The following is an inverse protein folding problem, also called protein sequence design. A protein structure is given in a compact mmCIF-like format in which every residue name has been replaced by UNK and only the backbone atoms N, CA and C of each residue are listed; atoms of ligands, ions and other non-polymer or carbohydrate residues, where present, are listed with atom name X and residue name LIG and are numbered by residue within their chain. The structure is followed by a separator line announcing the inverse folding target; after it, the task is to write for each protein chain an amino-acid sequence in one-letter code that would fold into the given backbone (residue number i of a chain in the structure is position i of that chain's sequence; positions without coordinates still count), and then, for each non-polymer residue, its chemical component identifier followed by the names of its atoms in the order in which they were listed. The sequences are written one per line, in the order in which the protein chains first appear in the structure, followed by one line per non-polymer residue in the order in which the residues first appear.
data_IF_537278840806
#
_entry.id   IF_537278840806
#
_cell.length_a   1.000
_cell.length_b   1.000
_cell.length_c   1.000
_cell.angle_alpha   90.00
_cell.angle_beta   90.00
_cell.angle_gamma   90.00
#
_symmetry.space_group_name_H-M   'P 1'
#
loop_
_entity.id
_entity.type
_entity.pdbx_description
1 polymer ?
#
# COMPACT_ATOMS: atom_id res chain seq x y z
N UNK A 1 -8.28 -30.54 8.10
CA UNK A 1 -9.28 -30.30 8.44
C UNK A 1 -9.94 -28.73 7.66
N UNK A 2 -10.92 -29.37 7.17
CA UNK A 2 -11.75 -28.40 6.41
C UNK A 2 -12.75 -27.27 7.20
N UNK A 3 -12.96 -26.57 7.54
CA UNK A 3 -13.81 -25.10 8.00
C UNK A 3 -15.12 -25.59 8.06
N UNK A 4 -16.41 -25.62 8.48
CA UNK A 4 -17.29 -25.43 8.36
C UNK A 4 -17.64 -24.34 7.24
N UNK A 5 -18.82 -24.96 6.10
CA UNK A 5 -19.19 -24.04 5.24
C UNK A 5 -20.39 -23.83 6.27
N UNK A 6 -20.41 -21.87 6.02
CA UNK A 6 -21.52 -21.45 6.49
C UNK A 6 -22.49 -21.06 5.48
N UNK A 7 -23.45 -20.75 4.80
CA UNK A 7 -24.49 -21.21 3.80
C UNK A 7 -24.67 -19.45 4.25
N UNK A 8 -23.47 -18.90 3.01
CA UNK A 8 -24.36 -17.47 2.77
C UNK A 8 -25.58 -16.86 2.68
N UNK A 9 -26.04 -16.00 3.34
CA UNK A 9 -27.34 -15.47 3.18
C UNK A 9 -27.35 -15.24 1.52
N UNK A 10 -29.09 -15.21 0.83
CA UNK A 10 -29.35 -15.09 -0.35
C UNK A 10 -28.92 -13.54 -0.90
N UNK A 11 -27.84 -13.01 -0.68
CA UNK A 11 -27.82 -11.15 -1.10
C UNK A 11 -28.66 -10.97 -2.30
N UNK A 12 -29.17 -9.99 -2.21
CA UNK A 12 -29.94 -9.35 -3.71
C UNK A 12 -28.84 -8.42 -4.36
N UNK A 13 -28.97 -8.81 -5.70
CA UNK A 13 -27.91 -9.13 -6.75
C UNK A 13 -27.28 -7.24 -7.21
N UNK A 14 -27.92 -6.23 -6.40
CA UNK A 14 -27.89 -4.89 -6.40
C UNK A 14 -27.22 -4.57 -5.64
N UNK A 15 -27.05 -5.09 -4.64
CA UNK A 15 -26.13 -4.32 -3.15
C UNK A 15 -24.51 -5.56 -3.26
N UNK A 16 -24.50 -6.26 -3.54
CA UNK A 16 -23.23 -6.88 -3.84
C UNK A 16 -22.14 -6.27 -4.52
N UNK A 17 -22.32 -5.26 -4.96
CA UNK A 17 -21.55 -4.24 -5.47
C UNK A 17 -19.69 -4.42 -4.72
N UNK A 18 -19.91 -3.75 -3.84
CA UNK A 18 -18.71 -3.33 -2.86
C UNK A 18 -18.14 -4.87 -2.69
N UNK A 19 -19.03 -5.84 -1.93
CA UNK A 19 -18.16 -7.36 -1.45
C UNK A 19 -17.58 -8.22 -2.67
N UNK A 20 -18.68 -7.99 -3.87
CA UNK A 20 -17.89 -8.33 -5.22
C UNK A 20 -16.30 -8.23 -5.94
N UNK A 21 -16.54 -6.84 -5.58
CA UNK A 21 -15.22 -5.63 -5.90
C UNK A 21 -14.22 -6.15 -5.02
N UNK A 22 -14.36 -6.44 -3.62
CA UNK A 22 -13.63 -6.46 -2.69
C UNK A 22 -13.11 -8.24 -3.05
N UNK A 23 -14.01 -9.12 -2.95
CA UNK A 23 -13.36 -10.46 -3.21
C UNK A 23 -12.71 -10.52 -4.59
N UNK A 24 -12.94 -9.80 -5.96
CA UNK A 24 -12.00 -9.52 -7.00
C UNK A 24 -10.58 -9.10 -6.82
N UNK A 25 -10.80 -8.11 -5.96
CA UNK A 25 -8.96 -7.64 -5.71
C UNK A 25 -8.61 -7.84 -4.45
N UNK A 26 -9.25 -8.99 -3.38
CA UNK A 26 -8.66 -10.05 -2.85
C UNK A 26 -7.18 -10.91 -3.55
N UNK A 27 -7.97 -12.05 -5.05
CA UNK A 27 -7.51 -12.37 -6.31
C UNK A 27 -6.75 -11.63 -6.94
N UNK A 28 -6.23 -10.38 -6.75
CA UNK A 28 -5.94 -9.47 -7.95
C UNK A 28 -4.87 -8.72 -6.93
N UNK A 29 -3.58 -8.94 -6.13
CA UNK A 29 -3.14 -8.21 -5.18
C UNK A 29 -2.38 -6.86 -6.25
N UNK A 30 -1.69 -7.24 -7.07
CA UNK A 30 -1.70 -6.12 -8.26
C UNK A 30 -2.66 -4.86 -8.56
N UNK A 31 -3.52 -5.18 -7.70
CA UNK A 31 -4.75 -4.62 -8.05
C UNK A 31 -4.98 -4.09 -10.07
N UNK A 32 -6.14 -3.36 -9.86
CA UNK A 32 -6.96 -3.56 -11.20
C UNK A 32 -7.37 -2.83 -11.81
N UNK A 33 -7.31 -2.11 -13.23
CA UNK A 33 -7.98 -0.86 -13.82
C UNK A 33 -9.58 -0.83 -13.69
N UNK A 34 -9.72 0.18 -13.33
CA UNK A 34 -11.56 0.63 -13.44
C UNK A 34 -12.11 -0.14 -14.54
N UNK A 35 -12.12 0.11 -15.68
CA UNK A 35 -12.64 -0.87 -16.80
C UNK A 35 -12.47 -1.95 -17.00
N UNK A 36 -11.24 -2.90 -16.38
CA UNK A 36 -10.89 -4.21 -16.10
C UNK A 36 -12.02 -4.87 -14.95
N UNK A 37 -12.04 -4.49 -13.50
CA UNK A 37 -12.97 -4.39 -12.56
C UNK A 37 -14.21 -4.34 -13.48
N UNK A 38 -14.82 -3.58 -14.16
CA UNK A 38 -16.30 -3.23 -14.71
C UNK A 38 -16.25 -4.39 -15.61
N UNK A 39 -15.56 -4.61 -16.74
CA UNK A 39 -15.47 -6.37 -17.45
C UNK A 39 -15.79 -7.59 -16.98
N UNK A 40 -14.99 -7.73 -15.88
CA UNK A 40 -14.87 -9.08 -15.39
C UNK A 40 -16.40 -9.38 -14.18
N UNK A 41 -16.63 -7.87 -13.77
CA UNK A 41 -18.04 -7.95 -12.61
C UNK A 41 -19.06 -8.11 -13.63
N UNK A 42 -19.13 -7.54 -14.92
CA UNK A 42 -20.45 -7.28 -15.77
C UNK A 42 -20.85 -6.31 -15.19
N UNK A 43 -20.33 -4.90 -14.81
CA UNK A 43 -20.94 -3.72 -13.91
C UNK A 43 -21.07 -2.98 -14.78
N UNK A 44 -21.40 -1.91 -14.89
CA UNK A 44 -21.56 -0.77 -15.30
C UNK A 44 -20.44 -0.03 -14.58
N UNK A 45 -19.53 1.08 -15.55
CA UNK A 45 -18.15 1.93 -14.57
C UNK A 45 -18.92 2.79 -13.73
N UNK A 46 -20.67 3.38 -13.90
CA UNK A 46 -20.90 3.99 -12.88
C UNK A 46 -20.71 3.13 -11.73
N UNK A 47 -21.51 1.61 -11.54
CA UNK A 47 -21.76 0.79 -10.47
C UNK A 47 -20.66 0.58 -9.74
N UNK A 48 -19.69 0.20 -10.47
CA UNK A 48 -18.22 0.20 -9.87
C UNK A 48 -17.36 1.22 -9.52
N UNK A 49 -17.50 2.38 -9.98
CA UNK A 49 -16.97 3.13 -9.31
C UNK A 49 -17.77 3.81 -7.78
N UNK A 50 -19.21 3.61 -7.65
CA UNK A 50 -20.05 3.90 -6.78
C UNK A 50 -19.62 2.95 -5.54
N UNK A 51 -19.10 1.58 -5.63
CA UNK A 51 -18.86 0.74 -5.06
C UNK A 51 -17.14 0.70 -4.50
N UNK A 52 -16.33 0.97 -5.72
CA UNK A 52 -14.84 1.74 -5.12
C UNK A 52 -15.10 2.82 -4.19
N UNK A 53 -15.87 4.03 -4.68
CA UNK A 53 -15.97 5.13 -3.39
C UNK A 53 -16.12 4.51 -2.28
N UNK A 54 -17.04 3.98 -1.94
CA UNK A 54 -17.66 3.43 -0.90
C UNK A 54 -16.43 2.64 0.24
N UNK A 55 -15.65 1.77 -0.77
CA UNK A 55 -14.76 1.38 -0.22
C UNK A 55 -13.98 1.86 0.15
N UNK A 56 -13.25 3.03 -0.50
CA UNK A 56 -12.31 3.93 -0.22
C UNK A 56 -12.54 4.85 1.18
N UNK A 57 -13.60 5.16 1.09
CA UNK A 57 -14.41 5.66 2.38
C UNK A 57 -13.77 5.34 3.48
N UNK A 58 -14.63 3.84 3.61
CA UNK A 58 -14.14 2.93 4.62
C UNK A 58 -12.97 2.10 4.61
N UNK A 59 -11.90 2.52 4.19
CA UNK A 59 -10.37 2.33 4.04
C UNK A 59 -10.13 0.70 3.68
N UNK A 60 -11.01 0.04 2.79
CA UNK A 60 -10.63 -1.27 2.49
C UNK A 60 -10.17 -0.93 0.85
N UNK A 61 -10.05 -0.54 0.03
CA UNK A 61 -9.36 -0.22 -0.86
C UNK A 61 -8.73 1.21 -1.19
N UNK A 62 -7.60 1.17 -1.88
CA UNK A 62 -7.04 2.89 -2.58
C UNK A 62 -6.76 2.13 -4.11
N UNK A 63 -6.74 3.61 -4.29
CA UNK A 63 -6.47 4.19 -6.07
C UNK A 63 -4.67 3.91 -5.38
N UNK A 64 -4.02 3.65 -6.35
CA UNK A 64 -2.47 3.63 -6.83
C UNK A 64 -2.19 4.72 -7.88
N UNK A 65 -2.30 6.06 -7.47
CA UNK A 65 -1.75 7.18 -8.81
C UNK A 65 -0.83 6.93 -9.61
N UNK A 66 0.19 6.02 -9.05
CA UNK A 66 1.01 5.66 -10.15
C UNK A 66 0.74 4.46 -11.29
N UNK A 67 0.10 3.45 -10.82
CA UNK A 67 -0.15 2.10 -11.38
C UNK A 67 -1.65 2.46 -12.47
N UNK A 68 -2.59 3.47 -11.65
CA UNK A 68 -3.30 3.56 -12.04
C UNK A 68 -5.01 2.57 -11.57
N UNK A 69 -4.45 1.78 -10.80
CA UNK A 69 -4.79 0.50 -10.14
C UNK A 69 -5.75 1.03 -8.88
N UNK A 70 -7.06 0.38 -8.86
CA UNK A 70 -7.60 -0.02 -7.48
C UNK A 70 -7.01 -1.36 -6.70
N UNK A 71 -6.23 -0.99 -5.16
CA UNK A 71 -5.62 -2.22 -5.06
C UNK A 71 -6.80 -2.35 -3.50
N UNK A 72 -6.94 -3.75 -2.74
CA UNK A 72 -7.11 -3.39 -1.36
C UNK A 72 -5.97 -2.61 -0.44
N UNK A 73 -6.14 -1.76 0.21
CA UNK A 73 -5.84 -1.17 1.11
C UNK A 73 -4.93 -2.10 1.96
N UNK A 74 -3.52 -1.86 2.02
CA UNK A 74 -2.47 -2.34 3.14
C UNK A 74 -1.88 -1.31 3.94
N UNK A 75 -2.03 -0.98 5.57
CA UNK A 75 -3.01 -2.00 6.07
C UNK A 75 -4.33 -2.17 6.00
N UNK A 76 -4.81 -3.17 6.26
CA UNK A 76 -5.94 -2.98 6.71
C UNK A 76 -6.62 -1.88 7.40
N UNK A 77 -7.90 -1.21 7.40
CA UNK A 77 -8.81 -0.53 8.12
C UNK A 77 -9.16 -1.01 9.39
N UNK A 78 -8.97 -2.18 9.80
CA UNK A 78 -9.02 -2.69 11.28
C UNK A 78 -7.64 -2.19 12.00
N UNK A 79 -6.35 -2.36 11.53
CA UNK A 79 -5.29 -1.90 11.78
C UNK A 79 -4.96 -0.01 12.42
N UNK A 80 -5.09 -0.17 13.69
CA UNK A 80 -4.68 1.23 14.14
C UNK A 80 -2.79 1.31 13.42
N UNK A 81 -2.72 2.35 12.73
CA UNK A 81 -1.46 2.58 12.68
C UNK A 81 -1.19 4.22 12.92
N UNK A 82 -0.52 4.42 13.85
CA UNK A 82 0.19 5.53 13.97
C UNK A 82 -0.29 7.20 13.19
N UNK A 83 -0.44 7.83 13.59
CA UNK A 83 -0.89 8.89 12.01
C UNK A 83 0.65 9.72 11.73
N UNK A 84 0.33 9.78 10.68
CA UNK A 84 1.66 10.45 9.89
C UNK A 84 1.81 11.96 11.05
N UNK A 85 2.74 12.58 11.01
CA UNK A 85 3.16 13.82 11.75
C UNK A 85 2.71 15.12 11.17
N UNK A 86 1.66 15.89 11.10
CA UNK A 86 1.45 16.49 9.74
C UNK A 86 2.54 17.77 9.68
N UNK A 87 3.56 17.73 10.65
CA UNK A 87 4.41 18.90 9.82
C UNK A 87 5.29 18.52 8.60
N UNK A 88 4.88 18.99 7.93
CA UNK A 88 5.60 18.78 6.39
C UNK A 88 7.01 18.50 5.95
N UNK A 89 7.83 19.23 7.54
CA UNK A 89 9.34 19.36 7.53
C UNK A 89 10.02 18.06 8.31
N UNK A 90 9.01 17.83 9.27
CA UNK A 90 9.34 16.61 10.49
C UNK A 90 10.51 15.57 9.73
N UNK A 91 10.28 14.60 8.80
CA UNK A 91 11.01 13.79 8.35
C UNK A 91 11.81 14.44 7.66
N UNK A 92 12.39 15.04 7.00
CA UNK A 92 13.39 16.28 6.07
C UNK A 92 14.37 16.78 7.77
N UNK A 93 13.95 17.05 8.85
CA UNK A 93 14.50 17.53 10.23
C UNK A 93 15.32 16.38 10.42
N UNK A 94 14.61 15.41 10.48
CA UNK A 94 15.18 13.57 11.12
C UNK A 94 16.43 13.84 10.00
N UNK A 95 16.14 13.13 8.98
CA UNK A 95 16.91 12.78 8.44
C UNK A 95 18.35 14.09 8.05
N UNK A 96 18.48 15.12 8.19
CA UNK A 96 19.35 15.97 7.95
C UNK A 96 19.88 16.16 9.66
N UNK A 97 19.15 16.07 10.43
CA UNK A 97 20.16 16.16 11.85
C UNK A 97 20.82 14.63 11.93
N UNK A 98 20.68 13.21 10.95
CA UNK A 98 21.22 12.35 11.19
C UNK A 98 22.27 12.12 10.14
N UNK A 99 21.99 12.93 9.43
CA UNK A 99 23.80 13.06 7.98
C UNK A 99 24.83 14.20 8.77
N UNK A 100 24.13 15.30 9.25
CA UNK A 100 24.90 15.89 10.14
C UNK A 100 26.07 15.34 11.53
N UNK A 101 25.28 14.47 11.91
CA UNK A 101 26.29 13.46 12.69
C UNK A 101 26.99 12.57 12.00
N UNK A 102 26.45 11.75 11.37
CA UNK A 102 27.42 10.97 10.16
C UNK A 102 28.05 11.19 8.98
N UNK A 103 27.81 11.73 8.46
CA UNK A 103 28.32 12.12 6.97
C UNK A 103 27.41 11.23 6.44
N UNK A 104 26.90 10.04 6.48
CA UNK A 104 26.31 8.89 6.13
C UNK A 104 24.91 9.44 5.15
N UNK A 105 24.84 8.89 3.86
CA UNK A 105 23.33 9.25 3.21
C UNK A 105 22.32 8.75 3.85
N UNK A 106 21.30 9.53 4.53
CA UNK A 106 19.76 9.36 5.26
C UNK A 106 18.76 9.32 4.38
N UNK A 107 17.56 8.42 5.03
CA UNK A 107 16.50 8.21 4.43
C UNK A 107 15.59 8.01 5.70
N UNK A 108 14.39 8.29 5.46
CA UNK A 108 13.13 7.92 6.19
C UNK A 108 12.01 7.38 5.03
N UNK A 109 11.67 5.96 5.82
CA UNK A 109 11.02 5.29 4.66
C UNK A 109 9.15 5.26 5.73
N UNK A 110 8.43 4.65 4.52
CA UNK A 110 7.20 4.44 5.33
C UNK A 110 7.12 3.51 4.14
N UNK A 111 5.96 2.11 5.00
CA UNK A 111 5.12 1.15 3.96
C UNK A 111 3.67 1.59 4.07
N UNK A 112 3.55 1.64 2.51
CA UNK A 112 2.05 2.35 1.68
C UNK A 112 1.79 0.62 1.09
N UNK A 113 0.17 0.98 0.90
CA UNK A 113 -0.44 -0.34 0.37
C UNK A 113 0.66 -0.58 -1.33
N UNK A 114 0.83 0.38 -1.56
CA UNK A 114 1.41 0.11 -3.51
C UNK A 114 3.41 -0.11 -2.82
N UNK A 115 3.76 0.26 -1.74
CA UNK A 115 5.44 -0.44 -1.49
C UNK A 115 6.23 0.46 -0.11
N UNK A 116 7.04 0.40 -0.04
CA UNK A 116 8.02 1.17 0.36
C UNK A 116 8.56 2.75 -0.37
N UNK A 117 7.81 3.43 0.47
CA UNK A 117 7.75 5.15 0.11
C UNK A 117 8.92 5.41 0.87
N UNK A 118 9.55 6.44 0.68
CA UNK A 118 10.26 8.09 0.77
C UNK A 118 9.95 9.02 0.81
N UNK A 119 9.79 8.80 2.19
CA UNK A 119 9.39 10.57 3.29
C UNK A 119 10.26 11.03 3.53
N UNK A 120 11.98 11.08 3.20
CA UNK A 120 12.66 12.10 3.50
C UNK A 120 14.07 11.47 3.36
N UNK A 121 14.88 12.25 2.69
CA UNK A 121 16.27 11.99 2.42
C UNK A 121 17.42 13.29 2.58
N UNK A 122 19.00 13.16 3.15
CA UNK A 122 19.83 13.79 2.71
C UNK A 122 21.49 13.69 2.79
N UNK A 123 21.94 13.97 2.22
CA UNK A 123 23.51 13.88 1.92
C UNK A 123 23.59 13.09 0.49
N UNK A 124 22.67 13.43 -0.86
CA UNK A 124 23.04 13.75 -1.93
C UNK A 124 23.01 15.01 -2.67
N UNK A 125 24.11 15.33 -3.41
CA UNK A 125 24.50 16.60 -3.73
C UNK A 125 22.99 16.73 -4.76
N UNK A 126 22.50 17.92 -5.00
CA UNK A 126 22.07 18.27 -5.58
C UNK A 126 20.10 17.53 -5.95
N UNK A 127 20.38 17.26 -4.56
CA UNK A 127 18.82 16.58 -4.13
C UNK A 127 17.72 17.51 -3.96
N UNK A 128 16.26 16.55 -4.54
CA UNK A 128 15.36 17.38 -4.69
C UNK A 128 14.59 17.22 -3.03
N UNK A 129 14.14 18.41 -2.62
CA UNK A 129 13.42 17.81 -1.54
C UNK A 129 12.16 17.67 -2.01
N UNK A 130 11.27 16.71 -1.41
CA UNK A 130 9.98 16.52 -1.25
C UNK A 130 9.29 16.53 0.01
N UNK A 131 8.73 18.01 0.21
CA UNK A 131 8.55 18.13 2.04
C UNK A 131 6.55 17.79 1.75
N UNK A 132 6.30 17.76 0.15
CA UNK A 132 4.52 17.64 0.74
C UNK A 132 4.68 16.14 0.28
N UNK A 133 3.91 15.57 0.82
CA UNK A 133 3.13 13.82 0.83
C UNK A 133 2.81 13.67 -0.87
N UNK A 134 2.25 14.62 -1.65
CA UNK A 134 1.62 14.46 -3.23
C UNK A 134 2.75 14.28 -4.06
N UNK A 135 4.07 14.67 -3.43
CA UNK A 135 5.03 14.67 -4.15
C UNK A 135 6.42 13.69 -4.70
N UNK A 136 6.06 12.64 -3.10
CA UNK A 136 6.67 11.16 -2.50
C UNK A 136 6.28 10.47 -3.62
N UNK A 137 7.02 9.85 -4.37
CA UNK A 137 7.10 8.62 -4.66
C UNK A 137 7.35 7.53 -4.36
N UNK A 138 6.73 6.40 -4.65
CA UNK A 138 7.42 4.68 -4.07
C UNK A 138 8.59 5.11 -4.43
N UNK A 139 9.84 4.69 -3.94
CA UNK A 139 11.05 4.29 -3.94
C UNK A 139 10.89 2.93 -4.30
N UNK A 140 10.34 2.27 -4.11
CA UNK A 140 10.01 0.43 -4.66
C UNK A 140 8.86 -0.11 -4.30
N UNK A 141 8.41 -1.04 -4.87
CA UNK A 141 7.54 -2.16 -4.60
C UNK A 141 8.07 -3.12 -3.56
N UNK A 142 9.23 -3.63 -3.43
CA UNK A 142 9.84 -4.45 -2.81
C UNK A 142 10.08 -4.20 -1.18
N UNK A 143 9.49 -3.95 -0.50
CA UNK A 143 10.39 -3.56 0.81
C UNK A 143 11.08 -4.66 1.41
N UNK A 144 10.95 -5.68 0.79
CA UNK A 144 11.88 -6.89 1.70
C UNK A 144 13.37 -6.87 1.09
N UNK A 145 13.74 -5.72 0.20
CA UNK A 145 14.54 -5.70 -0.70
C UNK A 145 15.69 -4.65 0.12
N UNK A 146 15.28 -4.13 1.11
CA UNK A 146 15.53 -3.19 1.61
C UNK A 146 15.85 -3.13 3.05
N UNK A 147 17.06 -2.69 3.62
CA UNK A 147 17.48 -2.88 5.10
C UNK A 147 16.31 -2.25 5.92
N UNK A 148 16.01 -0.92 5.52
CA UNK A 148 14.73 0.06 6.04
C UNK A 148 13.31 -0.57 5.80
N UNK A 149 13.04 -0.71 4.45
CA UNK A 149 11.93 -1.72 4.56
C UNK A 149 11.54 -3.10 5.10
N UNK A 150 13.14 -4.11 5.38
CA UNK A 150 12.94 -5.25 6.55
C UNK A 150 12.89 -5.26 7.82
N UNK A 151 13.26 -3.64 8.48
CA UNK A 151 13.25 -3.06 9.74
C UNK A 151 11.60 -3.00 9.85
N UNK A 152 11.09 -2.04 8.97
CA UNK A 152 9.21 -1.80 9.39
C UNK A 152 8.58 -3.39 9.33
N UNK A 153 8.86 -3.53 8.16
CA UNK A 153 8.38 -5.17 8.62
C UNK A 153 8.35 -6.51 9.53
N UNK A 154 9.72 -6.11 10.38
CA UNK A 154 9.84 -6.66 11.51
C UNK A 154 9.10 -6.72 12.78
N UNK A 155 8.48 -4.91 12.60
CA UNK A 155 7.93 -4.52 13.89
C UNK A 155 6.26 -4.55 13.48
N UNK A 156 5.30 -5.00 12.05
CA UNK A 156 4.26 -5.32 12.02
C UNK A 156 3.89 -6.39 12.67
N UNK A 157 2.72 -6.48 13.05
CA UNK A 157 1.48 -7.29 13.19
C UNK A 157 2.17 -8.45 12.30
N UNK A 158 1.80 -9.98 12.35
CA UNK A 158 2.48 -10.75 11.24
C UNK A 158 0.97 -11.41 10.16
N UNK A 159 -0.27 -10.85 10.87
CA UNK A 159 -1.05 -10.37 9.40
C UNK A 159 -0.41 -9.35 8.46
N UNK A 160 0.00 -8.35 8.81
CA UNK A 160 0.41 -7.38 7.98
C UNK A 160 1.43 -7.95 7.27
N UNK A 161 2.06 -8.59 8.00
CA UNK A 161 3.84 -9.00 6.86
C UNK A 161 2.88 -9.88 6.30
N UNK A 162 2.38 -10.53 6.20
CA UNK A 162 1.61 -11.82 4.98
C UNK A 162 1.07 -10.97 4.06
N UNK A 163 0.12 -9.97 4.24
CA UNK A 163 -0.95 -9.41 3.18
C UNK A 163 0.27 -8.81 2.61
N UNK A 164 1.07 -8.13 3.34
CA UNK A 164 2.66 -7.77 2.03
C UNK A 164 3.61 -8.38 1.34
N UNK A 165 3.64 -9.60 2.00
CA UNK A 165 4.51 -10.26 1.35
C UNK A 165 3.39 -11.67 -0.06
N UNK A 166 1.88 -11.44 0.59
CA UNK A 166 1.31 -12.08 -0.89
C UNK A 166 1.58 -11.19 -1.97
N UNK A 167 1.20 -9.66 -1.54
CA UNK A 167 0.92 -8.79 -2.49
C UNK A 167 2.71 -8.53 -3.63
N UNK A 168 3.89 -8.55 -2.61
CA UNK A 168 4.89 -8.17 -3.15
C UNK A 168 5.76 -9.31 -2.97
N UNK A 169 5.77 -10.21 -3.83
CA UNK A 169 6.35 -11.61 -3.12
C UNK A 169 7.80 -11.80 -3.17
N UNK A 170 8.71 -12.07 -2.39
CA UNK A 170 9.89 -12.15 -2.53
C UNK A 170 10.07 -12.91 -3.86
N UNK A 171 11.62 -11.43 -4.39
CA UNK A 171 12.10 -11.95 -5.53
C UNK A 171 13.64 -11.53 -4.96
N UNK A 172 14.38 -12.75 -5.62
CA UNK A 172 15.90 -12.15 -5.70
C UNK A 172 16.47 -11.26 -6.65
N UNK A 173 16.79 -10.29 -6.04
CA UNK A 173 16.94 -8.98 -6.51
C UNK A 173 18.59 -9.12 -6.83
N UNK A 174 19.20 -9.91 -6.29
CA UNK A 174 21.03 -9.87 -6.38
C UNK A 174 21.48 -11.54 -6.43
N UNK A 175 22.28 -11.67 -6.96
CA UNK A 175 22.96 -13.34 -7.21
C UNK A 175 22.65 -13.80 -5.91
N UNK A 176 22.61 -15.42 -5.54
CA UNK A 176 22.93 -16.01 -4.20
C UNK A 176 24.47 -15.88 -4.24
N UNK A 177 25.45 -15.29 -2.88
CA UNK A 177 26.46 -15.43 -2.94
C UNK A 177 26.69 -16.01 -2.25
#
# INVERSE_FOLDING_TARGET
MRAPGYPLPHMDSRDIGPLKVLKLLYFNPEGLPLAEISRQLELSSRVVRRALRALEAEGFTAFDPMSRRYLIRYPHPFVDIPQAVDDPLFYQELVDAVFARTHLRAYVLSVRPWGLHLEATSGHQGQRLWPFPWNRKPATAHAHASAGGRAILAHLPEELVHGHLHRFPPKPFTPLT
#
